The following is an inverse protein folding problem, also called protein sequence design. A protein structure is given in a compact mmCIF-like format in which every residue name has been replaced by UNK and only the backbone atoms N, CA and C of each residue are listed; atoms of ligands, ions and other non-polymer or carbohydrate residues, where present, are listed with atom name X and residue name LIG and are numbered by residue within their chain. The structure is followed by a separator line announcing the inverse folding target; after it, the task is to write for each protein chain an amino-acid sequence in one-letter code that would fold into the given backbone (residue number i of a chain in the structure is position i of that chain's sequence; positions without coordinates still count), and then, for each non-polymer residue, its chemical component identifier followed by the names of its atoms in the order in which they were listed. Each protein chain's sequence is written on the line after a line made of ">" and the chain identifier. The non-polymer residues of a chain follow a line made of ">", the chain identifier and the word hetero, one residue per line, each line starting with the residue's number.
data_IF_193646307066
#
_entry.id   IF_193646307066
#
_cell.length_a   1.000
_cell.length_b   1.000
_cell.length_c   1.000
_cell.angle_alpha   90.00
_cell.angle_beta   90.00
_cell.angle_gamma   90.00
#
_symmetry.space_group_name_H-M   'P 1'
#
loop_
_entity.id
_entity.type
_entity.pdbx_description
1 polymer ?
#
# COMPACT_ATOMS: atom_id res chain seq x y z
N UNK A 1 8.50 14.92 26.80
CA UNK A 1 8.45 15.32 25.75
C UNK A 1 8.97 15.21 24.27
N UNK A 2 8.42 15.08 23.31
CA UNK A 2 9.70 14.16 22.04
C UNK A 2 10.17 15.81 21.65
N UNK A 3 11.54 15.88 22.21
CA UNK A 3 12.38 17.26 21.73
C UNK A 3 12.44 17.04 20.25
N UNK A 4 11.80 18.39 19.14
CA UNK A 4 12.02 18.26 17.60
C UNK A 4 13.21 18.24 17.64
N UNK A 5 13.79 17.59 16.11
CA UNK A 5 15.18 17.92 15.33
C UNK A 5 15.30 19.32 15.73
N UNK A 6 14.19 20.05 15.44
CA UNK A 6 14.07 21.44 15.77
C UNK A 6 14.89 22.32 16.80
N UNK A 7 13.98 21.54 17.92
CA UNK A 7 14.50 21.97 19.19
C UNK A 7 15.87 22.27 19.73
N UNK A 8 16.19 20.96 19.25
CA UNK A 8 17.92 20.52 19.62
C UNK A 8 18.72 21.05 18.59
N UNK A 9 18.58 21.42 17.54
CA UNK A 9 19.42 21.93 16.43
C UNK A 9 18.98 23.53 17.44
N UNK A 10 17.93 24.07 17.91
CA UNK A 10 18.48 25.76 18.05
C UNK A 10 18.78 25.72 19.34
N UNK A 11 18.53 24.50 20.41
CA UNK A 11 19.43 24.66 21.42
C UNK A 11 20.85 24.72 21.43
N UNK A 12 21.54 23.93 19.96
CA UNK A 12 22.83 23.59 19.80
C UNK A 12 23.60 25.51 19.09
N UNK A 13 22.54 25.96 18.55
CA UNK A 13 22.87 27.16 18.13
C UNK A 13 22.96 28.53 19.09
N UNK A 14 21.98 28.16 20.19
CA UNK A 14 22.48 28.79 21.75
C UNK A 14 23.68 28.90 21.94
N UNK A 15 24.16 27.59 22.32
CA UNK A 15 25.36 27.01 22.54
C UNK A 15 26.33 27.95 22.13
N UNK A 16 26.34 28.00 20.97
CA UNK A 16 27.16 27.97 19.76
C UNK A 16 27.23 29.84 20.02
N UNK A 17 26.12 30.59 19.64
CA UNK A 17 26.05 31.65 19.48
C UNK A 17 26.31 32.77 21.09
N UNK A 18 26.08 32.08 22.37
CA UNK A 18 27.03 32.33 23.90
C UNK A 18 28.37 31.87 23.81
N UNK A 19 28.83 31.29 22.71
CA UNK A 19 30.52 30.87 22.94
C UNK A 19 30.57 29.86 23.84
N UNK A 20 29.76 28.88 23.97
CA UNK A 20 30.34 28.01 25.10
C UNK A 20 31.14 26.50 24.13
N UNK A 21 30.42 26.58 23.14
CA UNK A 21 30.99 25.61 21.79
C UNK A 21 31.97 26.19 20.75
N UNK A 22 32.52 26.03 20.35
CA UNK A 22 33.45 26.05 19.00
C UNK A 22 32.91 25.83 17.78
N UNK A 23 33.25 26.59 16.58
CA UNK A 23 32.42 26.44 15.11
C UNK A 23 32.64 25.01 14.87
N UNK A 24 33.67 24.29 15.18
CA UNK A 24 34.58 23.06 14.94
C UNK A 24 33.26 21.94 15.87
N UNK A 25 32.85 21.78 16.89
CA UNK A 25 31.95 21.29 17.37
C UNK A 25 30.82 21.55 17.45
N UNK A 26 29.90 22.70 16.97
CA UNK A 26 28.95 23.16 16.29
C UNK A 26 28.53 22.38 15.31
N UNK A 27 29.60 22.18 14.15
CA UNK A 27 28.99 21.37 12.83
C UNK A 27 29.80 20.02 13.27
N UNK A 28 30.33 19.43 13.78
CA UNK A 28 30.35 18.23 14.53
C UNK A 28 28.69 17.40 14.67
N UNK A 29 28.22 18.62 16.22
CA UNK A 29 27.47 17.85 16.56
C UNK A 29 25.95 18.34 15.66
N UNK A 30 25.96 19.22 14.90
CA UNK A 30 24.56 19.50 14.15
C UNK A 30 24.56 18.35 13.05
N UNK A 31 25.90 18.13 12.89
CA UNK A 31 25.91 16.84 11.74
C UNK A 31 25.34 15.47 12.20
N UNK A 32 26.17 15.19 13.67
CA UNK A 32 25.99 13.66 14.05
C UNK A 32 24.09 13.75 14.64
N UNK A 33 23.48 14.89 14.49
CA UNK A 33 21.50 15.20 15.01
C UNK A 33 21.11 14.99 13.47
N UNK A 34 21.70 15.31 12.90
CA UNK A 34 21.17 15.16 11.65
C UNK A 34 21.15 13.81 10.89
N UNK A 35 22.12 13.07 10.70
CA UNK A 35 22.46 11.71 10.22
C UNK A 35 21.78 10.73 11.21
N UNK A 36 21.40 10.80 13.06
CA UNK A 36 20.87 10.06 13.77
C UNK A 36 19.29 10.47 13.36
N UNK A 37 19.00 11.69 13.02
CA UNK A 37 17.27 11.86 12.36
C UNK A 37 17.07 11.26 10.98
N UNK A 38 17.99 11.41 10.29
CA UNK A 38 17.85 10.84 9.23
C UNK A 38 17.95 9.21 9.19
N UNK A 39 18.80 8.61 9.82
CA UNK A 39 18.50 7.37 10.14
C UNK A 39 17.12 6.55 10.87
N UNK A 40 16.23 7.45 11.74
CA UNK A 40 14.99 7.30 12.42
C UNK A 40 14.12 7.31 11.25
N UNK A 41 13.79 8.43 10.47
CA UNK A 41 13.17 8.13 9.67
C UNK A 41 13.37 7.53 7.93
N UNK A 42 14.40 6.99 7.91
CA UNK A 42 14.51 5.80 7.10
C UNK A 42 14.22 5.17 7.82
N UNK A 43 14.07 4.21 9.09
CA UNK A 43 13.87 3.36 9.72
C UNK A 43 12.07 3.13 9.69
N UNK A 44 11.09 4.71 9.57
CA UNK A 44 10.13 4.97 9.73
C UNK A 44 9.42 4.33 8.36
N UNK A 45 10.35 4.93 6.97
CA UNK A 45 10.07 4.71 5.56
C UNK A 45 10.11 3.25 5.27
N UNK A 46 11.15 2.29 5.59
CA UNK A 46 11.23 1.69 5.67
C UNK A 46 9.74 0.39 6.45
N UNK A 47 9.15 0.79 7.27
CA UNK A 47 8.28 0.11 8.08
C UNK A 47 6.67 0.70 6.98
N UNK A 48 6.79 2.05 6.59
CA UNK A 48 5.54 2.54 5.54
C UNK A 48 5.60 1.40 4.63
N UNK A 49 6.38 1.59 3.37
CA UNK A 49 6.60 0.33 2.46
C UNK A 49 6.41 -0.78 3.19
N UNK A 50 6.72 -1.87 3.78
CA UNK A 50 6.67 -2.79 4.16
C UNK A 50 5.03 -2.88 4.52
N UNK A 51 4.34 -2.27 4.82
CA UNK A 51 2.59 -1.97 5.54
C UNK A 51 2.11 -1.71 3.89
N UNK A 52 2.82 -1.00 2.87
CA UNK A 52 2.51 -0.63 1.78
C UNK A 52 1.94 -2.22 0.76
N UNK A 53 3.36 -2.74 1.00
CA UNK A 53 3.29 -4.42 0.11
C UNK A 53 2.60 -5.24 0.54
N UNK A 54 2.38 -5.28 1.90
CA UNK A 54 1.61 -6.04 2.53
C UNK A 54 -0.39 -5.69 2.17
N UNK A 55 -0.74 -4.57 2.07
CA UNK A 55 -1.86 -3.92 1.45
C UNK A 55 -1.94 -4.48 0.13
N UNK A 56 -1.16 -3.68 -0.54
CA UNK A 56 -0.86 -4.53 -1.90
C UNK A 56 -1.55 -6.33 -2.30
N UNK A 57 -0.80 -6.79 -1.14
CA UNK A 57 -1.16 -8.08 -1.56
C UNK A 57 -2.09 -8.77 -1.31
N UNK A 58 -2.72 -8.15 -0.17
CA UNK A 58 -4.10 -8.23 0.42
C UNK A 58 -5.12 -7.87 -0.69
N UNK A 59 -5.17 -6.52 -1.09
CA UNK A 59 -5.88 -6.00 -1.73
C UNK A 59 -6.05 -6.82 -3.19
N UNK A 60 -4.81 -7.37 -4.38
CA UNK A 60 -4.51 -8.39 -5.24
C UNK A 60 -4.88 -9.71 -4.79
N UNK A 61 -5.07 -10.28 -3.44
CA UNK A 61 -5.51 -11.12 -3.05
C UNK A 61 -6.76 -11.47 -3.15
N UNK A 62 -7.33 -10.49 -2.50
CA UNK A 62 -9.11 -10.03 -2.46
C UNK A 62 -9.69 -9.91 -3.99
N UNK A 63 -9.23 -8.95 -4.70
CA UNK A 63 -9.38 -8.85 -5.97
C UNK A 63 -9.48 -10.14 -7.25
N UNK A 64 -8.22 -10.91 -6.82
CA UNK A 64 -9.06 -11.85 -7.99
C UNK A 64 -9.32 -12.98 -7.08
N UNK A 65 -10.04 -12.97 -5.72
CA UNK A 65 -10.99 -14.18 -6.05
C UNK A 65 -12.72 -13.49 -6.00
N UNK A 66 -12.76 -12.28 -6.33
CA UNK A 66 -13.64 -11.47 -6.45
C UNK A 66 -14.00 -11.77 -7.68
N UNK A 67 -12.75 -11.51 -8.58
CA UNK A 67 -12.98 -11.95 -10.26
C UNK A 67 -13.26 -13.44 -10.62
N UNK A 68 -12.63 -14.06 -9.63
CA UNK A 68 -12.72 -15.79 -9.79
C UNK A 68 -14.55 -16.12 -9.84
N UNK A 69 -15.14 -15.38 -8.64
CA UNK A 69 -16.27 -15.39 -8.32
C UNK A 69 -17.18 -15.06 -9.48
N UNK A 70 -17.47 -13.80 -10.36
CA UNK A 70 -17.61 -13.12 -11.23
C UNK A 70 -17.81 -14.40 -12.03
N UNK A 71 -16.64 -14.55 -12.55
CA UNK A 71 -15.82 -15.37 -13.88
C UNK A 71 -17.05 -16.80 -13.81
N UNK A 72 -17.17 -17.42 -12.50
CA UNK A 72 -17.84 -18.53 -12.29
C UNK A 72 -18.93 -18.02 -12.36
N UNK A 73 -19.78 -16.91 -11.82
CA UNK A 73 -21.24 -16.40 -11.55
C UNK A 73 -21.76 -16.21 -13.43
N UNK A 74 -20.70 -15.78 -14.39
CA UNK A 74 -21.16 -15.61 -15.85
C UNK A 74 -21.15 -16.89 -16.91
N UNK A 75 -20.23 -17.76 -16.54
CA UNK A 75 -20.53 -18.88 -16.79
C UNK A 75 -21.36 -19.62 -16.40
N UNK A 76 -21.57 -20.25 -15.58
CA UNK A 76 -23.23 -20.43 -14.79
C UNK A 76 -24.08 -19.83 -15.72
N UNK A 77 -24.38 -18.32 -16.16
CA UNK A 77 -25.75 -18.21 -16.28
C UNK A 77 -25.48 -18.22 -18.07
N UNK A 78 -24.26 -18.63 -18.77
CA UNK A 78 -24.19 -18.75 -20.01
C UNK A 78 -24.50 -20.48 -20.23
N UNK A 79 -23.71 -20.87 -18.95
CA UNK A 79 -24.41 -22.39 -19.39
C UNK A 79 -26.09 -22.77 -19.42
N UNK A 80 -26.66 -21.99 -18.55
CA UNK A 80 -28.58 -21.88 -18.40
C UNK A 80 -28.82 -21.25 -19.48
N UNK A 81 -28.39 -20.28 -19.95
CA UNK A 81 -28.86 -19.61 -21.77
C UNK A 81 -28.65 -20.91 -22.45
N UNK A 82 -27.81 -21.32 -22.31
CA UNK A 82 -27.25 -22.67 -23.57
C UNK A 82 -28.66 -23.66 -23.89
N UNK A 83 -28.40 -23.57 -22.47
CA UNK A 83 -29.59 -24.97 -22.30
C UNK A 83 -30.88 -24.98 -22.42
N UNK A 84 -31.51 -23.16 -22.17
CA UNK A 84 -32.63 -22.74 -22.50
C UNK A 84 -32.78 -22.89 -24.18
N UNK A 85 -31.94 -21.78 -25.19
CA UNK A 85 -32.03 -22.18 -26.24
C UNK A 85 -32.31 -23.57 -27.17
N UNK A 86 -31.42 -24.65 -26.40
CA UNK A 86 -31.29 -25.76 -27.17
C UNK A 86 -32.26 -26.67 -26.83
N UNK A 87 -33.41 -26.63 -25.76
CA UNK A 87 -34.41 -26.68 -25.63
C UNK A 87 -35.62 -26.07 -26.17
N UNK A 88 -35.13 -24.82 -26.15
CA UNK A 88 -36.65 -24.11 -27.55
C UNK A 88 -36.48 -24.71 -28.50
N UNK A 89 -35.18 -24.70 -29.30
CA UNK A 89 -34.79 -25.35 -30.17
C UNK A 89 -35.01 -27.11 -30.35
N UNK A 90 -34.84 -27.68 -29.43
CA UNK A 90 -34.86 -29.15 -29.54
C UNK A 90 -36.85 -29.09 -29.19
N UNK A 91 -37.53 -28.67 -28.68
CA UNK A 91 -38.97 -28.15 -29.05
C UNK A 91 -39.51 -28.31 -30.51
N UNK A 92 -39.04 -26.96 -30.50
CA UNK A 92 -39.75 -26.66 -31.88
C UNK A 92 -39.15 -27.97 -33.20
N UNK A 93 -38.42 -28.24 -33.31
CA UNK A 93 -37.97 -29.60 -34.25
C UNK A 93 -39.13 -30.52 -34.33
N UNK A 94 -39.72 -31.02 -32.90
CA UNK A 94 -40.53 -31.92 -32.23
C UNK A 94 -42.05 -31.65 -33.11
N UNK A 95 -41.97 -30.43 -33.00
CA UNK A 95 -43.64 -29.83 -32.99
C UNK A 95 -44.07 -29.18 -34.17
N UNK A 96 -42.83 -29.74 -35.14
CA UNK A 96 -43.21 -29.21 -37.06
C UNK A 96 -43.33 -30.86 -37.52
N UNK A 97 -43.87 -31.81 -36.71
CA UNK A 97 -44.14 -33.28 -37.48
C UNK A 97 -45.34 -33.82 -37.34
N UNK A 98 -46.56 -32.90 -37.16
CA UNK A 98 -47.94 -34.02 -37.28
C UNK A 98 -48.34 -33.41 -38.42
#
# INVERSE_FOLDING_TARGET
>A
MSDSLEERLRALKECYDKGYITKSEYDYYRKKELENWSKEHEKQKSFWKRMWDKAYYYVERILSRLIEGILDAIAILLEYAAKTIGAILGVGILGIGF
#
